data_IF_370541315324
#
_entry.id   IF_370541315324
#
_cell.length_a   1.000
_cell.length_b   1.000
_cell.length_c   1.000
_cell.angle_alpha   90.00
_cell.angle_beta   90.00
_cell.angle_gamma   90.00
#
_symmetry.space_group_name_H-M   'P 1'
#
loop_
_entity.id
_entity.type
_entity.pdbx_description
1 polymer ?
#
# COMPACT_ATOMS: atom_id res chain seq x y z
N UNK A 1 36.33 40.00 -3.82
CA UNK A 1 35.69 38.88 -5.06
C UNK A 1 36.34 37.26 -4.90
N UNK A 2 37.53 37.13 -4.72
CA UNK A 2 37.31 35.27 -4.04
C UNK A 2 36.18 34.74 -3.81
N UNK A 3 35.89 35.25 -2.51
CA UNK A 3 34.93 35.16 -1.78
C UNK A 3 33.52 34.65 -2.02
N UNK A 4 33.22 35.75 -3.07
CA UNK A 4 31.64 35.61 -3.83
C UNK A 4 31.67 34.55 -5.11
N UNK A 5 32.69 34.28 -5.65
CA UNK A 5 32.84 33.38 -6.74
C UNK A 5 33.12 32.18 -6.07
N UNK A 6 33.40 31.85 -4.92
CA UNK A 6 33.55 30.42 -4.01
C UNK A 6 31.75 30.23 -3.91
N UNK A 7 31.42 31.19 -3.56
CA UNK A 7 29.78 30.97 -2.84
C UNK A 7 28.96 30.95 -4.44
N UNK A 8 29.18 31.77 -5.34
CA UNK A 8 28.53 31.74 -6.53
C UNK A 8 28.47 29.86 -7.19
N UNK A 9 30.31 29.67 -7.18
CA UNK A 9 30.25 28.16 -7.50
C UNK A 9 29.86 26.82 -6.39
N UNK A 10 29.53 27.27 -5.19
CA UNK A 10 28.91 26.20 -4.17
C UNK A 10 27.63 26.47 -4.68
N UNK A 11 26.60 27.64 -4.92
CA UNK A 11 25.56 27.46 -5.35
C UNK A 11 24.72 26.85 -6.46
N UNK A 12 25.99 27.03 -7.33
CA UNK A 12 25.28 26.73 -8.68
C UNK A 12 25.35 24.96 -8.96
N UNK A 13 26.87 24.50 -7.84
CA UNK A 13 26.73 23.03 -7.58
C UNK A 13 25.40 22.31 -6.82
N UNK A 14 25.02 22.84 -5.76
CA UNK A 14 23.96 22.80 -5.01
C UNK A 14 22.74 22.77 -6.02
N UNK A 15 22.52 23.90 -7.00
CA UNK A 15 21.38 23.92 -7.94
C UNK A 15 21.12 22.73 -8.83
N UNK A 16 22.65 22.34 -9.46
CA UNK A 16 22.61 21.18 -9.96
C UNK A 16 22.37 20.04 -9.80
N UNK A 17 22.96 19.29 -8.49
CA UNK A 17 22.73 18.50 -7.59
C UNK A 17 21.17 18.31 -7.44
N UNK A 18 20.46 18.83 -6.83
CA UNK A 18 18.90 19.04 -6.28
C UNK A 18 18.47 19.01 -8.29
N UNK A 19 18.83 19.37 -9.18
CA UNK A 19 17.66 19.31 -10.43
C UNK A 19 18.39 17.70 -10.89
N UNK A 20 19.62 16.92 -10.59
CA UNK A 20 19.89 15.62 -10.97
C UNK A 20 18.84 14.83 -10.00
N UNK A 21 18.98 15.08 -8.75
CA UNK A 21 17.74 14.32 -7.47
C UNK A 21 16.48 14.69 -7.95
N UNK A 22 16.08 15.57 -8.55
CA UNK A 22 14.63 15.48 -8.76
C UNK A 22 14.19 15.07 -9.86
N UNK A 23 15.28 15.17 -10.92
CA UNK A 23 15.14 14.55 -12.33
C UNK A 23 14.97 13.42 -12.32
N UNK A 24 15.95 12.28 -11.83
CA UNK A 24 16.12 11.30 -11.08
C UNK A 24 14.68 10.62 -10.82
N UNK A 25 14.36 11.20 -9.44
CA UNK A 25 13.08 11.29 -8.53
C UNK A 25 11.68 10.38 -9.94
N UNK A 26 11.69 11.62 -10.36
CA UNK A 26 10.48 11.62 -11.54
C UNK A 26 10.46 10.91 -12.80
N UNK A 27 11.56 10.17 -13.21
CA UNK A 27 12.02 9.50 -14.05
C UNK A 27 12.00 8.32 -13.63
N UNK A 28 12.01 7.92 -12.82
CA UNK A 28 11.78 6.27 -12.10
C UNK A 28 10.52 5.99 -12.34
N UNK A 29 10.32 5.21 -13.38
CA UNK A 29 8.80 4.61 -14.14
C UNK A 29 8.59 4.21 -12.57
N UNK A 30 7.23 4.32 -12.14
CA UNK A 30 6.67 3.04 -11.30
C UNK A 30 5.68 2.20 -11.87
N UNK A 31 6.28 0.80 -11.78
CA UNK A 31 5.35 -0.07 -12.32
C UNK A 31 4.41 -0.34 -10.97
N UNK A 32 3.28 -0.24 -11.56
CA UNK A 32 1.95 -0.43 -10.69
C UNK A 32 1.49 -1.56 -11.24
N UNK A 33 1.18 -2.68 -10.61
CA UNK A 33 0.35 -3.43 -10.90
C UNK A 33 -1.21 -3.88 -9.83
N UNK A 34 -2.31 -4.08 -10.24
CA UNK A 34 -3.74 -4.20 -9.53
C UNK A 34 -3.84 -5.67 -9.15
N UNK A 35 -4.16 -6.10 -8.00
CA UNK A 35 -4.28 -7.44 -7.47
C UNK A 35 -6.07 -7.41 -7.44
N UNK A 36 -6.77 -8.38 -8.16
CA UNK A 36 -7.90 -8.81 -7.95
C UNK A 36 -8.30 -9.27 -7.05
N UNK A 37 -9.18 -9.45 -6.14
CA UNK A 37 -9.30 -10.93 -5.13
C UNK A 37 -10.69 -11.37 -6.15
N UNK A 38 -10.38 -12.57 -6.67
CA UNK A 38 -11.20 -12.90 -7.30
C UNK A 38 -12.60 -13.54 -6.10
N UNK A 39 -13.74 -13.01 -6.39
CA UNK A 39 -15.24 -13.27 -6.27
C UNK A 39 -15.18 -12.23 -4.98
N UNK A 40 -14.75 -11.21 -4.67
CA UNK A 40 -14.70 -10.07 -3.98
C UNK A 40 -14.41 -8.60 -4.70
N UNK A 41 -15.54 -7.67 -4.21
CA UNK A 41 -15.58 -6.85 -4.91
C UNK A 41 -14.65 -5.81 -4.40
N UNK A 42 -13.52 -5.97 -4.57
CA UNK A 42 -12.13 -5.00 -3.76
C UNK A 42 -10.81 -5.53 -5.36
N UNK A 43 -10.05 -4.89 -4.88
CA UNK A 43 -8.61 -4.71 -5.62
C UNK A 43 -7.70 -3.82 -4.84
N UNK A 44 -6.37 -4.20 -4.53
CA UNK A 44 -5.03 -3.67 -4.48
C UNK A 44 -4.45 -2.59 -5.13
N UNK A 45 -4.10 -1.99 -5.19
CA UNK A 45 -2.54 -1.49 -6.14
C UNK A 45 -1.09 -1.22 -5.51
N UNK A 46 -0.53 -2.23 -5.99
CA UNK A 46 1.16 -2.17 -5.35
C UNK A 46 2.11 -1.59 -6.61
N UNK A 47 3.17 -1.26 -5.70
CA UNK A 47 4.24 -0.69 -7.11
C UNK A 47 5.22 -2.21 -6.99
N UNK A 48 6.60 -1.65 -7.97
CA UNK A 48 7.45 -2.75 -7.98
C UNK A 48 7.97 -3.31 -6.68
N UNK A 49 8.10 -2.39 -5.75
CA UNK A 49 8.48 -2.59 -4.28
C UNK A 49 7.77 -4.28 -3.51
N UNK A 50 6.63 -3.88 -3.77
CA UNK A 50 5.62 -5.04 -3.28
C UNK A 50 5.70 -6.40 -3.77
N UNK A 51 6.02 -7.18 -3.04
CA UNK A 51 5.86 -8.72 -3.45
C UNK A 51 4.50 -9.32 -2.68
N UNK A 52 3.59 -10.17 -3.31
CA UNK A 52 2.34 -10.53 -3.04
C UNK A 52 2.47 -12.13 -3.07
N UNK A 53 2.30 -12.78 -1.74
CA UNK A 53 2.42 -14.39 -2.35
C UNK A 53 0.59 -14.79 -1.90
N UNK A 54 -0.10 -15.38 -2.46
CA UNK A 54 -1.32 -16.18 -2.27
C UNK A 54 -0.96 -16.94 -1.40
N UNK A 55 -1.89 -16.82 -0.59
CA UNK A 55 -2.42 -18.06 0.73
C UNK A 55 -3.44 -18.73 1.02
N UNK A 56 -3.87 -19.15 1.53
CA UNK A 56 -5.22 -19.83 2.14
C UNK A 56 -6.33 -18.90 2.84
N UNK A 57 -7.34 -18.07 2.39
CA UNK A 57 -7.90 -16.92 2.70
C UNK A 57 -7.52 -15.47 2.66
N UNK A 58 -6.63 -15.69 1.65
CA UNK A 58 -6.00 -14.36 1.22
C UNK A 58 -4.55 -14.21 0.95
N UNK A 59 -3.70 -12.59 1.24
CA UNK A 59 -2.19 -12.62 0.46
C UNK A 59 -1.50 -12.45 1.74
N UNK A 60 0.20 -12.77 1.82
CA UNK A 60 0.96 -12.13 2.36
C UNK A 60 1.47 -10.96 1.67
N UNK A 61 2.14 -9.77 2.01
CA UNK A 61 2.83 -9.09 1.04
C UNK A 61 4.21 -8.42 1.95
N UNK A 62 5.13 -8.41 1.33
CA UNK A 62 6.61 -7.74 1.72
C UNK A 62 6.89 -6.67 0.83
N UNK A 63 7.27 -5.60 1.59
CA UNK A 63 7.95 -4.29 0.85
C UNK A 63 9.08 -4.03 1.53
N UNK A 64 10.13 -4.87 1.51
CA UNK A 64 11.33 -4.69 1.81
C UNK A 64 11.56 -5.13 3.13
N UNK A 65 11.34 -4.20 4.09
CA UNK A 65 11.47 -4.98 5.73
C UNK A 65 9.99 -4.60 6.59
N UNK A 66 9.39 -3.66 5.79
CA UNK A 66 7.88 -4.01 6.63
C UNK A 66 7.23 -5.43 5.54
N UNK A 67 6.49 -6.08 6.49
CA UNK A 67 5.29 -7.13 5.92
C UNK A 67 4.04 -7.25 6.42
N UNK A 68 3.28 -7.65 5.63
CA UNK A 68 1.77 -7.57 6.04
C UNK A 68 0.88 -9.01 5.23
N UNK A 69 0.01 -9.00 6.40
CA UNK A 69 -0.62 -10.28 6.82
C UNK A 69 -2.17 -10.06 6.03
N UNK A 70 -2.68 -10.14 4.59
CA UNK A 70 -4.15 -9.75 4.42
C UNK A 70 -4.79 -11.03 4.46
N UNK A 71 -6.19 -11.18 5.20
CA UNK A 71 -6.96 -12.59 5.62
C UNK A 71 -8.61 -11.45 5.60
N UNK A 72 -9.37 -12.94 4.98
CA UNK A 72 -10.84 -12.80 5.34
C UNK A 72 -10.91 -13.42 6.77
N UNK A 73 -11.84 -12.87 7.28
CA UNK A 73 -11.90 -13.43 8.76
C UNK A 73 -13.45 -13.13 9.26
N UNK A 74 -14.35 -14.09 8.95
CA UNK A 74 -15.47 -14.57 9.52
C UNK A 74 -15.94 -13.62 10.79
N UNK A 75 -16.23 -12.40 10.83
CA UNK A 75 -17.05 -11.56 11.74
C UNK A 75 -17.77 -10.99 11.05
N UNK A 76 -18.34 -10.62 12.93
CA UNK A 76 -19.46 -9.33 12.51
C UNK A 76 -18.97 -8.14 12.89
N UNK A 77 -19.04 -6.60 11.69
CA UNK A 77 -18.61 -5.70 12.26
C UNK A 77 -17.20 -5.73 12.13
N UNK A 78 -16.64 -4.39 12.30
CA UNK A 78 -15.06 -4.09 12.96
C UNK A 78 -14.94 -4.76 14.61
N UNK A 79 -13.63 -5.32 14.91
CA UNK A 79 -13.13 -5.38 16.05
C UNK A 79 -13.87 -4.05 17.15
N UNK A 80 -14.17 -4.46 18.33
CA UNK A 80 -14.87 -3.39 19.26
C UNK A 80 -13.39 -2.38 19.54
N UNK A 81 -11.89 -2.74 19.89
CA UNK A 81 -10.87 -2.04 20.20
C UNK A 81 -9.75 -1.15 19.01
N UNK A 82 -11.00 -0.62 17.91
CA UNK A 82 -10.46 -0.32 16.86
C UNK A 82 -11.20 1.47 16.71
N UNK A 83 -10.29 2.25 15.74
CA UNK A 83 -10.85 3.62 15.66
C UNK A 83 -11.13 3.49 13.99
N UNK A 84 -12.69 3.16 14.21
CA UNK A 84 -13.36 3.43 12.88
C UNK A 84 -13.96 4.14 12.31
N UNK A 85 -13.76 4.19 10.72
CA UNK A 85 -13.73 5.14 10.05
C UNK A 85 -14.29 5.08 8.59
N UNK A 86 -13.83 5.62 7.64
CA UNK A 86 -14.61 5.26 5.70
C UNK A 86 -13.36 5.80 5.29
N UNK A 87 -12.64 4.59 4.33
CA UNK A 87 -11.87 5.18 3.64
C UNK A 87 -12.23 4.07 2.28
N UNK A 88 -12.54 5.13 1.00
CA UNK A 88 -12.84 4.28 -0.18
C UNK A 88 -14.12 3.94 -0.59
N UNK A 89 -14.87 4.76 0.42
CA UNK A 89 -16.32 3.41 0.85
C UNK A 89 -16.67 2.66 0.95
N UNK A 90 -15.33 1.91 1.80
CA UNK A 90 -15.46 0.71 2.92
C UNK A 90 -15.45 1.27 4.47
N UNK A 91 -16.49 0.93 5.45
CA UNK A 91 -16.28 0.86 6.49
C UNK A 91 -14.97 -0.06 6.82
N UNK A 92 -13.96 0.83 7.78
CA UNK A 92 -12.53 0.25 8.61
C UNK A 92 -12.45 1.00 9.56
N UNK A 93 -11.68 -0.20 10.29
CA UNK A 93 -11.07 0.23 11.65
C UNK A 93 -9.39 -0.52 11.53
N UNK A 94 -9.07 1.03 12.44
CA UNK A 94 -7.43 1.06 12.85
C UNK A 94 -6.76 0.78 14.28
N UNK A 95 -6.04 0.04 14.25
CA UNK A 95 -5.15 0.30 15.53
C UNK A 95 -3.98 -0.07 15.43
N UNK A 96 -3.26 0.75 16.03
CA UNK A 96 -1.73 0.78 16.84
C UNK A 96 -0.70 -0.13 17.65
N UNK A 97 -0.29 -0.86 17.47
CA UNK A 97 0.46 -1.61 18.69
C UNK A 97 1.86 -1.42 18.74
N UNK A 98 2.82 -0.63 18.85
CA UNK A 98 4.08 -0.44 18.84
C UNK A 98 4.36 -0.56 17.64
N UNK A 99 4.90 -1.42 16.77
CA UNK A 99 5.43 -1.63 15.28
C UNK A 99 4.24 -2.28 14.48
N UNK A 100 3.54 -2.89 14.96
CA UNK A 100 2.20 -3.02 14.51
C UNK A 100 1.35 -2.61 13.98
N UNK A 101 0.77 -2.14 13.12
CA UNK A 101 -0.66 -1.93 12.76
C UNK A 101 -1.87 -2.78 12.62
N UNK A 102 -3.34 -2.48 12.57
CA UNK A 102 -4.06 -3.69 12.22
C UNK A 102 -5.54 -2.80 11.37
N UNK A 103 -5.31 -3.28 10.67
CA UNK A 103 -6.77 -2.45 9.69
C UNK A 103 -7.76 -3.79 9.57
N UNK A 104 -8.82 -3.25 9.74
CA UNK A 104 -9.66 -4.05 9.45
C UNK A 104 -11.15 -3.42 8.11
N UNK A 105 -11.63 -4.50 6.90
CA UNK A 105 -12.63 -3.66 6.13
C UNK A 105 -13.54 -4.47 5.95
N UNK A 106 -14.99 -4.00 6.23
CA UNK A 106 -16.06 -4.57 6.43
C UNK A 106 -16.32 -4.95 4.40
N UNK A 107 -16.11 -6.18 4.48
CA UNK A 107 -16.67 -6.84 3.43
C UNK A 107 -17.96 -7.20 2.67
N UNK A 108 -18.39 -7.54 4.01
CA UNK A 108 -19.69 -7.70 4.09
C UNK A 108 -20.67 -8.17 5.60
N UNK A 109 -21.55 -8.47 5.42
CA UNK A 109 -22.38 -8.75 6.92
C UNK A 109 -21.71 -9.37 8.05
N UNK A 110 -20.70 -10.19 7.31
CA UNK A 110 -20.43 -11.32 8.08
C UNK A 110 -18.95 -11.71 8.09
N UNK A 111 -18.04 -10.72 7.14
CA UNK A 111 -16.75 -11.12 6.68
C UNK A 111 -16.25 -9.87 6.97
N UNK A 112 -15.34 -9.66 7.55
CA UNK A 112 -13.94 -7.99 7.16
C UNK A 112 -12.88 -9.14 6.19
N UNK A 113 -12.13 -8.24 5.72
CA UNK A 113 -10.61 -8.21 5.61
C UNK A 113 -9.38 -7.52 6.64
N UNK A 114 -8.83 -8.79 7.01
CA UNK A 114 -8.14 -8.47 8.38
C UNK A 114 -6.77 -7.26 7.33
N UNK A 115 -5.69 -6.43 7.61
CA UNK A 115 -4.34 -6.89 7.27
C UNK A 115 -3.68 -6.65 8.70
N UNK A 116 -2.54 -7.35 8.79
CA UNK A 116 -2.04 -7.45 9.99
C UNK A 116 -0.43 -7.08 9.62
N UNK A 117 0.14 -5.51 9.74
CA UNK A 117 1.02 -4.89 9.12
C UNK A 117 2.03 -4.66 10.12
N UNK A 118 3.41 -5.26 9.71
CA UNK A 118 4.25 -4.60 10.69
C UNK A 118 5.46 -3.61 9.70
N UNK A 119 5.70 -2.90 10.89
CA UNK A 119 6.46 -1.33 10.21
C UNK A 119 7.34 -1.22 10.89
N UNK A 120 8.56 -1.80 9.92
CA UNK A 120 10.33 -1.77 10.75
C UNK A 120 10.64 -0.25 9.58
N UNK A 121 10.18 0.08 8.48
CA UNK A 121 10.93 1.27 7.66
C UNK A 121 9.38 2.15 7.21
N UNK A 122 9.78 3.48 7.02
CA UNK A 122 8.90 4.37 6.99
C UNK A 122 8.16 4.18 5.59
N UNK A 123 8.37 3.58 4.63
CA UNK A 123 8.66 3.28 3.05
C UNK A 123 8.44 1.85 2.74
N UNK A 124 7.94 1.10 1.90
CA UNK A 124 6.39 1.42 1.32
C UNK A 124 6.01 0.69 2.72
N UNK A 125 4.46 1.81 2.66
CA UNK A 125 3.21 1.47 3.73
C UNK A 125 2.43 0.20 3.69
N UNK A 126 1.67 0.07 4.05
CA UNK A 126 0.36 -0.84 4.37
C UNK A 126 -0.27 -0.95 2.67
N UNK A 127 -0.95 -1.78 2.15
CA UNK A 127 -1.52 -1.76 1.04
C UNK A 127 -3.23 -1.32 1.45
N UNK A 128 -3.52 -0.83 0.68
CA UNK A 128 -5.25 -0.08 1.05
C UNK A 128 -6.04 -0.73 -0.32
N UNK A 129 -7.32 -1.33 0.06
CA UNK A 129 -8.39 -1.86 -0.80
C UNK A 129 -9.25 -0.33 -1.49
N UNK A 130 -9.03 -0.89 -2.88
CA UNK A 130 -9.84 0.22 -3.44
C UNK A 130 -11.49 -1.19 -3.85
N UNK A 131 -12.81 0.23 -3.90
CA UNK A 131 -13.69 -0.92 -4.04
C UNK A 131 -14.36 -0.58 -5.69
N UNK A 132 -15.12 0.96 -5.47
CA UNK A 132 -15.57 1.26 -6.64
C UNK A 132 -14.48 1.76 -7.56
N UNK A 133 -13.65 2.18 -7.07
CA UNK A 133 -12.25 2.43 -8.32
C UNK A 133 -11.92 1.43 -8.95
N UNK A 134 -11.89 0.25 -8.75
CA UNK A 134 -11.07 -1.00 -8.77
C UNK A 134 -11.33 -0.67 -10.78
N UNK A 135 -12.30 -0.63 -10.92
CA UNK A 135 -12.51 -0.69 -12.83
C UNK A 135 -11.72 0.04 -13.27
N UNK A 136 -11.62 1.39 -12.88
CA UNK A 136 -10.96 2.58 -13.18
C UNK A 136 -9.14 1.96 -13.26
N UNK A 137 -8.79 1.40 -12.03
CA UNK A 137 -7.06 0.79 -11.61
C UNK A 137 -6.52 -0.19 -12.92
N UNK A 138 -7.58 -1.00 -13.17
CA UNK A 138 -7.53 -2.37 -13.91
C UNK A 138 -7.40 -1.57 -15.64
N UNK A 139 -8.03 -0.39 -15.72
CA UNK A 139 -8.03 -0.11 -17.26
C UNK A 139 -6.82 0.70 -17.41
N UNK A 140 -6.18 1.14 -16.38
CA UNK A 140 -4.78 1.95 -16.07
C UNK A 140 -3.67 0.86 -15.91
N UNK A 141 -3.86 -0.10 -14.97
CA UNK A 141 -2.44 -0.86 -15.09
C UNK A 141 -2.78 -2.64 -15.23
N UNK A 142 -1.76 -3.56 -15.48
CA UNK A 142 -1.69 -4.63 -15.61
C UNK A 142 -2.45 -5.55 -14.44
N UNK A 143 -3.17 -6.28 -14.63
CA UNK A 143 -4.29 -7.36 -13.24
C UNK A 143 -3.29 -8.33 -13.29
N UNK A 144 -3.19 -8.66 -11.68
CA UNK A 144 -3.35 -10.17 -11.67
C UNK A 144 -4.02 -10.47 -10.30
N UNK A 145 -4.61 -11.69 -10.62
CA UNK A 145 -5.25 -12.64 -9.77
C UNK A 145 -5.45 -13.33 -8.72
N UNK A 146 -6.08 -12.88 -7.42
CA UNK A 146 -5.59 -12.96 -6.30
C UNK A 146 -6.62 -14.26 -6.44
N UNK A 147 -6.53 -15.42 -7.01
CA UNK A 147 -7.06 -16.65 -6.33
C UNK A 147 -6.88 -17.03 -4.75
N UNK A 148 -8.27 -17.11 -4.08
CA UNK A 148 -8.10 -17.52 -2.60
C UNK A 148 -8.34 -19.22 -3.02
N UNK A 149 -7.39 -20.31 -2.47
CA UNK A 149 -7.56 -21.48 -2.17
C UNK A 149 -9.06 -21.78 -1.40
N UNK A 150 -9.76 -22.43 -2.69
CA UNK A 150 -10.74 -23.08 -1.98
C UNK A 150 -10.57 -24.32 -1.70
N UNK A 151 -11.46 -24.87 -0.35
CA UNK A 151 -10.92 -26.08 -0.25
C UNK A 151 -11.61 -26.97 -1.49
#
# INVERSE_FOLDING_TARGET
MKTKTIIFTLLSISIVAIGLIVFQTFKAKRDNKVYMVVGQDLCFVADQNYQLVPVKEGFDYFAGENKGEVRVVNQIGLSQDLDASVINNIEYGYKKEKNYRTYEYVLNENQVLRDYFLYKKRAPIHLVPYRDECKSMMDLYPVIELQWEEE
#
